data_IF_684782507374
#
_entry.id   IF_684782507374
#
_cell.length_a   1.000
_cell.length_b   1.000
_cell.length_c   1.000
_cell.angle_alpha   90.00
_cell.angle_beta   90.00
_cell.angle_gamma   90.00
#
_symmetry.space_group_name_H-M   'P 1'
#
loop_
_entity.id
_entity.type
_entity.pdbx_description
1 polymer ?
#
# COMPACT_ATOMS: atom_id res chain seq x y z
N UNK A 1 5.90 -11.78 -16.57
CA UNK A 1 4.63 -11.99 -16.34
C UNK A 1 4.06 -12.22 -14.83
N UNK A 2 4.24 -11.09 -13.96
CA UNK A 2 3.32 -10.98 -12.86
C UNK A 2 2.03 -10.32 -12.65
N UNK A 3 1.13 -11.72 -12.27
CA UNK A 3 -0.59 -11.31 -12.89
C UNK A 3 -0.54 -9.99 -11.50
N UNK A 4 -1.51 -9.08 -11.95
CA UNK A 4 -1.76 -8.21 -11.11
C UNK A 4 -2.56 -8.69 -9.61
N UNK A 5 -2.96 -9.96 -9.45
CA UNK A 5 -3.62 -10.62 -7.86
C UNK A 5 -2.44 -11.15 -7.22
N UNK A 6 -0.88 -11.68 -8.22
CA UNK A 6 0.30 -11.43 -7.42
C UNK A 6 0.94 -10.28 -6.54
N UNK A 7 0.80 -9.15 -7.78
CA UNK A 7 1.51 -8.04 -7.34
C UNK A 7 0.72 -7.05 -5.94
N UNK A 8 -1.33 -7.15 -6.07
CA UNK A 8 -2.00 -6.94 -4.84
C UNK A 8 -1.63 -7.67 -3.30
N UNK A 9 -1.21 -9.20 -3.74
CA UNK A 9 -0.94 -9.96 -2.44
C UNK A 9 0.53 -9.66 -1.88
N UNK A 10 0.91 -8.92 -2.89
CA UNK A 10 2.59 -8.85 -2.51
C UNK A 10 2.52 -7.76 -2.02
N UNK A 11 1.92 -6.94 -2.31
CA UNK A 11 1.98 -5.23 -1.91
C UNK A 11 0.70 -5.35 -0.20
N UNK A 12 0.23 -6.27 -0.23
CA UNK A 12 -0.61 -6.67 1.34
C UNK A 12 0.33 -6.94 2.22
N UNK A 13 0.88 -8.42 2.10
CA UNK A 13 2.10 -8.67 2.78
C UNK A 13 2.93 -8.02 3.22
N UNK A 14 3.74 -7.24 2.65
CA UNK A 14 4.69 -5.99 2.63
C UNK A 14 4.11 -5.00 3.64
N UNK A 15 3.13 -4.41 3.29
CA UNK A 15 2.32 -3.59 4.62
C UNK A 15 1.89 -4.15 5.66
N UNK A 16 1.28 -5.52 5.86
CA UNK A 16 1.43 -5.96 7.29
C UNK A 16 2.62 -6.08 8.14
N UNK A 17 4.07 -6.38 7.28
CA UNK A 17 5.18 -6.59 7.69
C UNK A 17 5.54 -5.28 8.47
N UNK A 18 5.36 -3.99 7.42
CA UNK A 18 5.76 -2.86 8.22
C UNK A 18 4.91 -2.21 9.02
N UNK A 19 3.55 -2.82 9.62
CA UNK A 19 2.89 -2.66 10.92
C UNK A 19 3.04 -3.72 11.88
N UNK A 20 3.79 -4.83 11.38
CA UNK A 20 4.41 -5.50 12.62
C UNK A 20 5.75 -4.85 13.10
N UNK A 21 6.68 -4.18 12.32
CA UNK A 21 8.02 -3.62 12.58
C UNK A 21 6.98 -2.02 13.50
N UNK A 22 6.32 -1.60 13.18
CA UNK A 22 5.39 -0.15 13.93
C UNK A 22 5.46 -0.86 14.91
N UNK A 23 4.63 -1.68 15.31
CA UNK A 23 4.39 -2.37 16.21
C UNK A 23 5.63 -2.60 17.40
N UNK A 24 6.62 -2.98 16.74
CA UNK A 24 7.97 -4.00 17.34
C UNK A 24 9.18 -2.65 18.15
N UNK A 25 8.22 -1.57 16.61
CA UNK A 25 9.30 -0.13 17.14
C UNK A 25 9.42 0.77 18.17
N UNK A 26 10.12 0.62 18.95
CA UNK A 26 10.43 1.64 20.52
C UNK A 26 10.41 3.52 20.22
N UNK A 27 10.51 3.72 19.05
CA UNK A 27 10.90 5.09 18.77
C UNK A 27 10.23 5.87 18.23
N UNK A 28 9.11 6.80 18.22
CA UNK A 28 8.06 7.28 17.86
C UNK A 28 8.20 7.79 16.42
N UNK A 29 9.53 8.17 16.19
CA UNK A 29 9.58 8.59 14.33
C UNK A 29 9.70 7.16 13.68
N UNK A 30 10.04 5.98 14.30
CA UNK A 30 10.42 4.99 13.14
C UNK A 30 9.00 4.46 13.33
N UNK A 31 7.83 4.53 14.07
CA UNK A 31 6.60 4.07 14.54
C UNK A 31 5.58 4.64 12.91
N UNK A 32 6.25 5.95 13.43
CA UNK A 32 5.61 6.76 12.16
C UNK A 32 6.31 6.72 10.32
N UNK A 33 7.43 6.16 10.31
CA UNK A 33 8.14 6.05 8.91
C UNK A 33 7.30 4.66 8.38
N UNK A 34 7.54 3.51 9.38
CA UNK A 34 6.86 2.13 9.30
C UNK A 34 5.29 2.55 8.84
N UNK A 35 4.23 3.15 9.39
CA UNK A 35 2.79 3.80 9.27
C UNK A 35 2.99 4.64 7.70
N UNK A 36 3.52 5.16 7.14
CA UNK A 36 3.92 5.60 5.84
C UNK A 36 4.16 5.27 4.94
N UNK A 37 5.31 3.70 5.45
CA UNK A 37 5.46 3.16 3.89
C UNK A 37 4.67 1.88 4.10
N UNK A 38 3.94 1.69 5.11
CA UNK A 38 2.40 0.75 4.80
C UNK A 38 1.60 1.45 4.04
N UNK A 39 1.27 2.37 4.55
CA UNK A 39 0.00 3.28 3.48
C UNK A 39 0.75 3.37 1.97
N UNK A 40 1.75 3.62 1.93
CA UNK A 40 2.16 3.63 0.34
C UNK A 40 2.01 2.41 -0.19
N UNK A 41 1.83 1.14 0.37
CA UNK A 41 1.87 -0.11 -0.38
C UNK A 41 0.38 -0.60 -0.37
N UNK A 42 -0.67 -0.54 0.66
CA UNK A 42 -2.08 0.17 0.40
C UNK A 42 -2.15 0.83 -0.28
N UNK A 43 -1.97 1.81 -0.73
CA UNK A 43 -1.85 2.52 -1.58
C UNK A 43 -2.56 2.13 -3.19
N UNK A 44 -1.27 1.18 -3.19
CA UNK A 44 -0.57 0.82 -4.84
C UNK A 44 -1.60 -0.23 -4.89
N UNK A 45 -2.63 -0.86 -3.91
CA UNK A 45 -3.76 -1.99 -3.85
C UNK A 45 -4.70 -1.33 -4.67
N UNK A 46 -4.75 -0.03 -3.50
CA UNK A 46 -6.57 0.60 -3.74
C UNK A 46 -6.26 1.36 -4.98
N UNK A 47 -5.30 1.85 -5.50
CA UNK A 47 -5.12 3.09 -6.54
C UNK A 47 -4.85 2.12 -7.82
N UNK A 48 -4.68 1.12 -8.35
CA UNK A 48 -4.99 0.23 -9.43
C UNK A 48 -6.06 0.76 -9.82
N UNK A 49 -6.36 1.53 -10.33
CA UNK A 49 -7.63 1.93 -11.45
C UNK A 49 -8.51 0.92 -11.74
N UNK A 50 -9.40 0.60 -10.89
CA UNK A 50 -10.53 -0.64 -10.98
C UNK A 50 -10.50 0.03 -12.88
N UNK A 51 -9.94 -1.37 -13.54
CA UNK A 51 -10.10 -1.05 -15.29
C UNK A 51 -11.83 -0.09 -15.21
N UNK A 52 -12.22 0.79 -15.54
CA UNK A 52 -13.43 1.45 -15.32
C UNK A 52 -13.46 2.89 -14.64
N UNK A 53 -12.29 3.71 -14.05
CA UNK A 53 -12.44 4.91 -13.62
C UNK A 53 -12.36 5.84 -15.25
N UNK A 54 -12.79 6.05 -16.16
CA UNK A 54 -13.15 6.76 -16.83
C UNK A 54 -13.08 7.85 -16.35
N UNK A 55 -12.02 8.84 -16.00
CA UNK A 55 -12.21 10.41 -15.61
C UNK A 55 -12.55 11.03 -16.55
N UNK A 56 -13.96 11.09 -17.10
CA UNK A 56 -14.88 12.63 -18.39
C UNK A 56 -14.40 13.28 -17.69
N UNK A 57 -13.18 13.87 -19.15
CA UNK A 57 -13.24 15.45 -19.17
C UNK A 57 -14.67 16.37 -18.92
N UNK A 58 -14.58 17.19 -18.12
CA UNK A 58 -16.21 18.22 -17.98
C UNK A 58 -15.69 19.52 -19.18
N UNK A 59 -16.27 19.21 -20.22
CA UNK A 59 -15.67 20.60 -21.13
C UNK A 59 -17.69 21.02 -20.65
#
# INVERSE_FOLDING_TARGET
MTSPEIDEDYFYQRAETELELAQKATHPAAVRAHYIIANHYLDRVYSQPAEGSVIEPAE
#
